data_IF_570875773238
#
_entry.id   IF_570875773238
#
_cell.length_a   1.000
_cell.length_b   1.000
_cell.length_c   1.000
_cell.angle_alpha   90.00
_cell.angle_beta   90.00
_cell.angle_gamma   90.00
#
_symmetry.space_group_name_H-M   'P 1'
#
loop_
_entity.id
_entity.type
_entity.pdbx_description
1 polymer ?
#
# COMPACT_ATOMS: atom_id res chain seq x y z
N UNK A 1 -9.41 11.61 9.48
CA UNK A 1 -9.33 9.82 9.04
C UNK A 1 -9.88 8.75 9.88
N UNK A 2 -10.56 7.99 9.41
CA UNK A 2 -10.70 6.42 10.03
C UNK A 2 -10.69 5.06 9.05
N UNK A 3 -11.23 3.95 10.02
CA UNK A 3 -11.61 2.89 9.41
C UNK A 3 -12.58 3.05 8.89
N UNK A 4 -12.82 2.27 7.80
CA UNK A 4 -14.30 2.47 6.53
C UNK A 4 -15.35 1.20 7.00
N UNK A 5 -14.42 -0.02 7.08
CA UNK A 5 -15.42 -1.12 7.20
C UNK A 5 -14.72 -2.50 8.11
N UNK A 6 -14.75 -3.48 7.95
CA UNK A 6 -14.14 -4.39 8.68
C UNK A 6 -14.25 -4.35 10.08
N UNK A 7 -13.42 -5.08 11.06
CA UNK A 7 -13.59 -5.44 12.61
C UNK A 7 -13.48 -4.09 13.01
N UNK A 8 -12.25 -3.66 12.83
CA UNK A 8 -12.06 -2.27 13.17
C UNK A 8 -12.72 -1.07 12.86
N UNK A 9 -14.05 -1.08 12.00
CA UNK A 9 -15.17 -0.05 11.60
C UNK A 9 -15.09 1.19 12.69
N UNK A 10 -15.02 2.31 11.52
CA UNK A 10 -15.46 3.65 12.50
C UNK A 10 -14.25 3.88 13.57
N UNK A 11 -13.04 3.28 13.56
CA UNK A 11 -11.46 3.77 14.56
C UNK A 11 -11.26 4.51 13.84
N UNK A 12 -11.36 5.71 14.67
CA UNK A 12 -10.37 7.04 14.24
C UNK A 12 -9.04 6.76 14.04
N UNK A 13 -8.28 7.28 12.74
CA UNK A 13 -6.73 7.09 13.11
C UNK A 13 -5.71 8.71 13.30
N UNK A 14 -4.91 8.72 13.26
CA UNK A 14 -3.97 9.63 13.77
C UNK A 14 -3.53 9.78 12.80
N UNK A 15 -2.95 11.19 12.20
CA UNK A 15 -1.82 12.01 10.84
C UNK A 15 -0.97 12.37 11.46
N UNK A 16 0.18 12.22 10.27
CA UNK A 16 1.37 13.08 11.22
C UNK A 16 0.27 14.67 11.04
N UNK A 17 1.35 15.37 11.63
CA UNK A 17 1.10 16.69 11.60
C UNK A 17 1.64 17.57 10.46
N UNK A 18 1.11 18.14 9.59
CA UNK A 18 2.05 18.75 8.80
C UNK A 18 1.96 18.77 7.49
N UNK A 19 1.61 17.03 7.12
CA UNK A 19 1.49 16.40 5.80
C UNK A 19 0.36 17.12 4.80
N UNK A 20 0.41 18.48 4.26
CA UNK A 20 -0.56 18.30 3.77
C UNK A 20 -0.69 17.24 2.24
N UNK A 21 -0.44 16.05 2.29
CA UNK A 21 -0.77 15.42 1.57
C UNK A 21 -2.49 14.77 1.60
N UNK A 22 -3.36 15.28 0.94
CA UNK A 22 -4.48 15.17 0.96
C UNK A 22 -4.94 13.96 0.98
N UNK A 23 -5.85 12.96 2.35
CA UNK A 23 -5.71 12.04 2.90
C UNK A 23 -6.58 11.38 1.47
N UNK A 24 -6.37 10.48 1.12
CA UNK A 24 -6.72 9.56 0.25
C UNK A 24 -8.32 9.14 1.53
N UNK A 25 -9.55 10.15 0.45
CA UNK A 25 -10.77 10.31 1.03
C UNK A 25 -11.61 8.74 1.22
N UNK A 26 -12.31 9.07 2.14
CA UNK A 26 -12.91 7.96 2.49
C UNK A 26 -13.60 7.06 1.17
N UNK A 27 -14.15 7.73 0.35
CA UNK A 27 -14.54 7.60 -1.27
C UNK A 27 -13.59 6.52 -2.08
N UNK A 28 -12.69 7.16 -1.87
CA UNK A 28 -11.56 6.71 -3.00
C UNK A 28 -11.12 5.44 -2.09
N UNK A 29 -11.01 5.79 -0.95
CA UNK A 29 -10.22 4.20 -0.03
C UNK A 29 -11.10 3.00 -0.62
N UNK A 30 -12.65 3.02 0.24
CA UNK A 30 -13.79 2.40 0.00
C UNK A 30 -13.92 2.09 -1.46
N UNK A 31 -13.68 2.78 -2.55
CA UNK A 31 -13.67 1.89 -3.73
C UNK A 31 -12.31 1.30 -4.29
N UNK A 32 -11.36 1.58 -3.57
CA UNK A 32 -9.87 0.40 -3.84
C UNK A 32 -10.21 -0.52 -3.59
N UNK A 33 -10.89 -0.65 -1.86
CA UNK A 33 -11.42 -1.81 -1.42
C UNK A 33 -12.22 -2.76 -1.87
N UNK A 34 -13.22 -1.49 -2.00
CA UNK A 34 -14.82 -2.53 -3.39
C UNK A 34 -13.94 -3.07 -4.26
N UNK A 35 -12.74 -2.78 -5.07
CA UNK A 35 -12.09 -3.52 -6.21
C UNK A 35 -11.37 -4.59 -5.69
N UNK A 36 -10.75 -4.45 -4.91
CA UNK A 36 -9.77 -5.82 -3.97
C UNK A 36 -10.95 -6.41 -3.57
N UNK A 37 -12.16 -6.60 -3.47
CA UNK A 37 -13.03 -7.51 -2.66
C UNK A 37 -13.01 -9.01 -3.23
N UNK A 38 -12.76 -9.93 -2.61
CA UNK A 38 -12.48 -11.28 -2.87
C UNK A 38 -11.03 -11.40 -3.13
N UNK A 39 -10.18 -10.63 -2.62
CA UNK A 39 -8.55 -10.81 -2.66
C UNK A 39 -8.00 -10.26 -1.35
N UNK A 40 -8.86 -9.43 -0.23
CA UNK A 40 -8.42 -8.84 0.70
C UNK A 40 -8.41 -10.64 1.95
N UNK A 41 -9.34 -10.92 2.00
CA UNK A 41 -8.97 -12.08 3.28
C UNK A 41 -8.09 -13.14 3.09
N UNK A 42 -7.32 -13.20 3.87
CA UNK A 42 -6.56 -14.30 4.23
C UNK A 42 -4.80 -13.75 3.48
N UNK A 43 -4.84 -12.45 3.07
CA UNK A 43 -3.88 -11.97 2.11
C UNK A 43 -2.77 -11.76 3.36
N UNK A 44 -1.20 -11.24 2.51
CA UNK A 44 -0.58 -10.63 3.27
C UNK A 44 -0.22 -9.29 2.40
N UNK A 45 -0.33 -8.34 2.85
CA UNK A 45 -0.73 -6.97 2.59
C UNK A 45 0.45 -6.27 2.95
N UNK A 46 1.29 -5.73 1.33
CA UNK A 46 2.29 -4.83 1.52
C UNK A 46 1.81 -2.67 1.13
N UNK A 47 1.87 -2.38 1.98
CA UNK A 47 1.75 -1.01 2.30
C UNK A 47 3.13 0.02 2.04
N UNK A 48 3.42 0.52 0.71
CA UNK A 48 4.75 1.13 0.87
C UNK A 48 4.45 2.87 0.81
N UNK A 49 5.34 3.66 1.14
CA UNK A 49 4.70 4.63 1.89
C UNK A 49 3.86 5.01 2.59
N UNK A 50 3.50 3.78 3.53
CA UNK A 50 2.61 3.95 4.36
C UNK A 50 2.08 5.23 4.99
N UNK A 51 2.50 5.99 5.23
CA UNK A 51 2.21 7.12 5.81
C UNK A 51 2.08 7.04 7.37
N UNK A 52 -0.18 7.43 7.34
CA UNK A 52 -0.76 6.89 8.86
C UNK A 52 -0.77 5.56 9.31
N UNK A 53 -0.66 4.80 8.04
CA UNK A 53 -0.87 3.51 7.81
C UNK A 53 -2.45 2.84 7.49
N UNK A 54 -3.06 3.75 7.07
CA UNK A 54 -4.79 3.78 6.76
C UNK A 54 -5.13 2.69 5.62
N UNK A 55 -4.03 2.61 4.59
CA UNK A 55 -4.39 1.41 3.89
C UNK A 55 -4.35 -0.05 4.06
N UNK A 56 -2.63 -0.21 4.72
CA UNK A 56 -2.42 -1.64 5.20
C UNK A 56 -3.52 -2.03 6.48
N UNK A 57 -3.99 -0.90 7.52
CA UNK A 57 -4.77 -1.04 8.57
C UNK A 57 -6.20 -1.74 7.95
N UNK A 58 -6.23 -0.86 6.95
CA UNK A 58 -8.08 -1.16 6.39
C UNK A 58 -8.24 -2.41 5.91
N UNK A 59 -6.99 -2.99 5.00
CA UNK A 59 -6.70 -4.23 4.89
C UNK A 59 -6.68 -5.20 6.27
N UNK A 60 -6.18 -5.09 6.86
CA UNK A 60 -6.47 -5.83 8.16
C UNK A 60 -7.46 -6.16 8.49
N UNK A 61 -8.38 -5.01 8.89
CA UNK A 61 -9.72 -4.64 9.03
C UNK A 61 -11.10 -5.47 8.62
N UNK A 62 -10.59 -5.22 7.31
CA UNK A 62 -10.96 -6.43 6.50
C UNK A 62 -11.01 -7.68 5.89
N UNK A 63 -10.34 -8.15 6.24
CA UNK A 63 -9.27 -9.63 6.73
C UNK A 63 -8.28 -10.17 6.10
N UNK A 64 -7.80 -9.27 5.67
CA UNK A 64 -5.97 -9.68 5.50
C UNK A 64 -5.09 -10.37 6.66
N UNK A 65 -4.91 -11.30 6.41
CA UNK A 65 -3.89 -12.25 7.82
C UNK A 65 -2.76 -11.04 8.20
N UNK A 66 -1.88 -10.80 7.14
CA UNK A 66 -0.70 -9.52 7.81
C UNK A 66 -0.40 -8.39 7.01
N UNK A 67 -0.01 -7.41 7.49
CA UNK A 67 0.38 -6.22 6.81
C UNK A 67 1.63 -5.82 7.07
N UNK A 68 2.63 -5.47 6.06
CA UNK A 68 3.96 -4.72 6.43
C UNK A 68 3.46 -3.49 5.89
N UNK A 69 4.02 -2.33 6.74
CA UNK A 69 4.11 -1.04 6.38
C UNK A 69 6.24 -0.37 6.47
N UNK A 70 6.24 -0.05 5.35
CA UNK A 70 7.47 0.99 4.82
C UNK A 70 7.10 1.87 5.10
N UNK A 71 7.31 3.10 5.60
CA UNK A 71 7.60 4.48 5.75
C UNK A 71 9.17 4.70 6.88
N UNK A 72 9.13 5.75 5.77
CA UNK A 72 10.94 7.03 6.19
C UNK A 72 10.76 7.70 7.69
N UNK A 73 9.50 8.35 7.65
CA UNK A 73 9.35 9.88 8.49
C UNK A 73 9.30 8.89 9.67
N UNK A 74 9.89 9.79 10.56
CA UNK A 74 9.67 9.24 12.11
C UNK A 74 8.09 9.43 12.45
N UNK A 75 7.57 11.11 12.73
CA UNK A 75 6.44 11.12 12.62
C UNK A 75 5.45 10.36 12.06
N UNK A 76 5.19 9.75 10.86
CA UNK A 76 4.37 9.03 10.13
C UNK A 76 4.57 7.64 11.14
N UNK A 77 5.53 6.84 11.00
CA UNK A 77 5.98 5.86 11.97
C UNK A 77 5.16 5.46 13.11
N UNK A 78 5.57 6.77 13.87
CA UNK A 78 4.58 7.14 15.26
C UNK A 78 3.23 7.03 15.33
N UNK A 79 2.70 7.63 14.17
CA UNK A 79 1.27 7.74 13.77
C UNK A 79 0.72 6.14 13.21
N UNK A 80 1.70 5.15 12.76
CA UNK A 80 1.46 3.89 12.11
C UNK A 80 1.20 3.00 13.53
N UNK A 81 2.11 2.88 14.51
CA UNK A 81 2.42 2.28 15.59
C UNK A 81 1.31 2.62 16.61
N UNK A 82 1.06 4.17 16.73
CA UNK A 82 -0.82 4.19 17.37
C UNK A 82 -1.69 3.99 16.98
N UNK A 83 -1.85 3.92 15.16
CA UNK A 83 -3.06 3.04 15.07
C UNK A 83 -3.01 1.96 14.70
N UNK A 84 -2.26 1.19 14.83
CA UNK A 84 -1.91 -0.53 14.95
C UNK A 84 -2.00 -0.62 15.96
N UNK A 85 -1.85 -0.16 17.31
CA UNK A 85 -1.93 -0.22 18.70
C UNK A 85 -3.33 0.07 19.13
N UNK A 86 -4.13 0.72 18.38
CA UNK A 86 -5.60 1.31 18.53
C UNK A 86 -6.48 0.79 18.02
N UNK A 87 -6.32 0.06 16.99
CA UNK A 87 -6.73 -1.22 16.09
C UNK A 87 -6.76 -2.67 16.55
N UNK A 88 -5.91 -2.54 17.21
CA UNK A 88 -5.41 -4.14 18.09
C UNK A 88 -4.70 -4.92 17.11
N UNK A 89 -3.69 -4.45 16.24
CA UNK A 89 -3.60 -5.36 14.90
C UNK A 89 -2.08 -5.63 15.04
N UNK A 90 -1.06 -5.63 16.42
CA UNK A 90 0.33 -5.61 17.01
C UNK A 90 0.61 -6.93 16.17
N UNK A 91 -0.16 -8.24 16.55
CA UNK A 91 0.28 -9.66 16.39
C UNK A 91 0.44 -10.18 14.57
N UNK A 92 -0.12 -8.92 13.72
CA UNK A 92 -0.38 -9.25 12.15
C UNK A 92 0.39 -8.14 11.65
N UNK A 93 0.96 -6.99 12.34
CA UNK A 93 1.74 -6.43 11.92
C UNK A 93 3.14 -5.76 11.48
N UNK A 94 4.09 -5.44 10.43
CA UNK A 94 5.09 -5.39 10.43
C UNK A 94 5.55 -3.85 10.25
N UNK A 95 6.30 -2.97 10.81
CA UNK A 95 6.41 -1.44 10.63
C UNK A 95 7.93 -1.54 10.22
N UNK A 96 8.41 -0.91 9.34
CA UNK A 96 9.64 -0.81 8.74
C UNK A 96 10.19 0.66 8.61
N UNK A 97 10.74 1.24 9.56
CA UNK A 97 11.09 2.43 9.53
C UNK A 97 12.25 2.36 8.55
N UNK A 98 12.01 2.23 6.92
CA UNK A 98 13.39 2.39 6.23
C UNK A 98 12.51 3.20 4.82
N UNK A 99 13.31 3.57 3.71
CA UNK A 99 13.57 3.86 2.66
C UNK A 99 13.15 2.80 1.39
N UNK A 100 11.99 2.51 1.06
CA UNK A 100 11.01 1.68 0.54
C UNK A 100 11.94 0.37 -0.41
N UNK A 101 13.30 1.08 -1.16
CA UNK A 101 13.88 0.09 -1.58
C UNK A 101 14.85 -1.08 -0.93
N UNK A 102 15.00 -0.31 0.67
CA UNK A 102 15.68 -0.81 1.41
C UNK A 102 14.50 -1.92 2.38
N UNK A 103 13.43 -0.88 2.83
CA UNK A 103 12.63 -1.52 2.86
C UNK A 103 11.92 -3.43 2.27
N UNK A 104 12.24 -3.29 0.60
CA UNK A 104 12.34 -4.13 0.02
C UNK A 104 12.92 -5.17 0.08
N UNK A 105 14.40 -4.93 0.06
CA UNK A 105 15.58 -5.43 0.52
C UNK A 105 15.37 -6.79 1.84
N UNK A 106 15.12 -5.58 3.02
CA UNK A 106 14.77 -6.10 4.22
C UNK A 106 13.46 -7.47 4.41
N UNK A 107 12.70 -6.92 3.38
CA UNK A 107 11.08 -8.39 4.12
C UNK A 107 11.79 -9.24 2.63
N UNK A 108 12.85 -9.01 1.93
CA UNK A 108 13.44 -10.12 1.41
C UNK A 108 14.39 -10.81 2.02
N UNK A 109 15.10 -9.84 2.88
CA UNK A 109 15.58 -11.05 3.52
C UNK A 109 15.40 -12.25 4.46
N UNK A 110 13.84 -11.07 5.10
CA UNK A 110 12.85 -12.07 6.04
C UNK A 110 12.25 -12.99 5.20
N UNK A 111 12.56 -13.63 3.59
CA UNK A 111 11.57 -14.13 3.69
C UNK A 111 10.18 -13.84 3.65
N UNK A 112 9.64 -12.26 2.84
CA UNK A 112 8.24 -12.23 3.56
C UNK A 112 7.50 -12.31 1.75
N UNK A 113 6.45 -12.81 1.96
CA UNK A 113 5.84 -12.77 0.69
C UNK A 113 4.15 -12.26 0.76
N UNK A 114 3.90 -11.36 0.08
CA UNK A 114 2.80 -10.71 -0.57
C UNK A 114 2.22 -11.06 -1.39
N UNK A 115 0.37 -10.92 -1.28
CA UNK A 115 -0.66 -11.66 -2.51
C UNK A 115 -0.87 -9.68 -3.08
N UNK A 116 -0.91 -8.70 -1.68
CA UNK A 116 -1.23 -7.42 -2.53
C UNK A 116 -0.14 -6.38 -2.23
N UNK A 117 0.07 -5.80 -2.44
CA UNK A 117 1.46 -4.78 -2.52
C UNK A 117 0.42 -3.08 -2.85
N UNK A 118 0.26 -2.15 -2.38
CA UNK A 118 -0.19 -0.64 -2.68
C UNK A 118 1.40 0.31 -2.39
N UNK A 119 1.25 1.08 -3.42
CA UNK A 119 2.74 1.48 -3.54
C UNK A 119 1.52 3.36 -3.83
N UNK A 120 1.80 4.32 -2.89
CA UNK A 120 2.04 5.97 -2.95
C UNK A 120 2.94 6.79 -2.80
N UNK A 121 3.70 6.50 -4.09
CA UNK A 121 5.06 7.67 -3.73
C UNK A 121 4.42 8.96 -4.06
N UNK A 122 5.33 9.96 -3.69
CA UNK A 122 4.93 11.62 -3.80
C UNK A 122 4.57 11.79 -5.66
N UNK A 123 4.07 12.47 -6.04
CA UNK A 123 3.87 12.27 -7.13
C UNK A 123 5.29 13.70 -7.95
N UNK A 124 5.00 13.06 -9.17
CA UNK A 124 5.99 13.92 -9.97
C UNK A 124 7.47 13.97 -9.92
N UNK A 125 7.65 12.57 -8.97
CA UNK A 125 9.36 12.21 -8.99
C UNK A 125 9.39 10.98 -9.58
N UNK A 126 9.20 10.38 -10.50
CA UNK A 126 9.19 9.24 -11.55
C UNK A 126 9.93 8.42 -10.66
N UNK A 127 9.42 7.73 -9.42
CA UNK A 127 10.12 6.79 -8.54
C UNK A 127 8.80 5.88 -9.01
N UNK A 128 8.06 5.33 -9.30
CA UNK A 128 7.05 4.64 -9.39
C UNK A 128 8.09 3.39 -9.76
N UNK A 129 8.72 3.95 -11.62
CA UNK A 129 9.54 2.71 -12.49
C UNK A 129 10.67 2.02 -11.96
N UNK A 130 11.13 2.53 -10.73
CA UNK A 130 12.05 2.38 -9.54
C UNK A 130 12.12 1.14 -9.21
N UNK A 131 10.80 1.77 -8.23
CA UNK A 131 9.81 0.94 -7.28
C UNK A 131 9.25 -0.84 -7.96
N UNK A 132 8.63 -0.36 -9.04
CA UNK A 132 8.25 -1.41 -9.91
C UNK A 132 9.30 -2.65 -10.41
N UNK A 133 10.38 -1.96 -10.63
CA UNK A 133 11.45 -2.27 -11.61
C UNK A 133 11.92 -3.44 -10.27
N UNK A 134 12.50 -2.85 -8.77
CA UNK A 134 12.83 -3.62 -7.79
C UNK A 134 11.86 -4.46 -7.20
N UNK A 135 10.62 -4.22 -7.16
CA UNK A 135 9.63 -5.63 -6.68
C UNK A 135 9.53 -6.71 -7.58
N UNK A 136 9.54 -6.22 -8.79
CA UNK A 136 9.61 -8.09 -9.75
C UNK A 136 10.97 -8.62 -10.21
N UNK A 137 12.06 -7.40 -9.56
CA UNK A 137 13.36 -8.57 -9.05
C UNK A 137 13.70 -9.16 -8.05
N UNK A 138 12.87 -8.85 -6.82
CA UNK A 138 12.55 -9.64 -5.71
C UNK A 138 11.79 -11.00 -5.93
N UNK A 139 11.93 -11.44 -4.69
CA UNK A 139 11.37 -12.80 -4.18
C UNK A 139 9.84 -12.57 -3.00
N UNK A 140 9.88 -11.24 -3.03
CA UNK A 140 8.60 -10.84 -2.09
C UNK A 140 6.92 -11.06 -2.67
N UNK A 141 7.41 -10.93 -4.11
CA UNK A 141 6.06 -11.12 -4.83
C UNK A 141 5.64 -12.70 -4.84
N UNK A 142 4.27 -13.01 -4.54
CA UNK A 142 3.51 -14.63 -4.97
C UNK A 142 3.48 -13.94 -6.52
N UNK A 143 2.96 -15.26 -6.94
CA UNK A 143 2.64 -15.45 -8.38
C UNK A 143 1.39 -14.61 -8.65
N UNK A 144 0.53 -14.52 -8.11
CA UNK A 144 -0.48 -13.95 -8.39
C UNK A 144 -1.24 -12.63 -7.61
N UNK A 145 -0.27 -12.27 -7.71
CA UNK A 145 0.08 -10.96 -6.85
C UNK A 145 -0.43 -9.92 -7.52
N UNK A 146 -1.33 -9.24 -6.53
CA UNK A 146 -1.93 -8.03 -7.54
C UNK A 146 -1.10 -6.62 -6.91
N UNK A 147 -0.36 -5.55 -7.69
CA UNK A 147 0.52 -4.46 -7.18
C UNK A 147 -0.57 -3.33 -7.87
N UNK A 148 -0.95 -2.30 -6.98
CA UNK A 148 -1.25 -1.25 -7.33
C UNK A 148 -0.63 -0.06 -6.49
N UNK A 149 -0.84 0.85 -7.60
CA UNK A 149 -0.01 2.47 -7.94
C UNK A 149 -0.87 3.38 -7.81
N UNK A 150 -1.10 4.17 -6.49
CA UNK A 150 -1.30 5.30 -6.58
C UNK A 150 -0.42 6.54 -7.26
N UNK A 151 -1.20 7.15 -8.53
CA UNK A 151 -0.30 8.32 -8.87
C UNK A 151 -0.82 9.38 -9.27
N UNK A 152 -0.52 10.54 -10.06
CA UNK A 152 -0.99 11.60 -10.52
C UNK A 152 -1.57 10.96 -11.66
N UNK A 153 -2.78 11.64 -12.43
CA UNK A 153 -3.39 11.15 -13.50
C UNK A 153 -2.44 10.86 -14.80
N UNK A 154 -1.50 12.37 -14.96
CA UNK A 154 -0.91 12.09 -16.06
C UNK A 154 0.71 11.08 -16.43
N UNK A 155 0.69 10.73 -15.51
CA UNK A 155 1.71 9.58 -14.93
C UNK A 155 1.87 8.62 -16.07
N UNK A 156 3.06 8.41 -16.65
CA UNK A 156 3.69 7.48 -18.10
C UNK A 156 3.90 6.11 -17.45
N UNK A 157 3.02 5.26 -17.73
CA UNK A 157 2.99 3.86 -17.48
C UNK A 157 3.57 2.87 -19.02
N UNK A 158 4.12 3.64 -19.76
CA UNK A 158 4.22 3.06 -20.70
C UNK A 158 5.54 1.78 -20.33
N UNK A 159 6.21 2.05 -19.68
CA UNK A 159 7.33 1.12 -19.15
C UNK A 159 6.94 -0.41 -18.55
N UNK A 160 5.78 -0.56 -18.11
CA UNK A 160 5.00 -1.71 -17.43
C UNK A 160 4.88 -2.97 -18.16
N UNK A 161 4.78 -2.76 -18.99
CA UNK A 161 4.93 -4.47 -20.19
C UNK A 161 6.50 -4.49 -20.23
N UNK A 162 7.56 -3.59 -20.24
CA UNK A 162 8.82 -4.30 -20.58
C UNK A 162 9.24 -4.99 -19.31
N UNK A 163 8.70 -4.64 -18.01
CA UNK A 163 8.83 -5.53 -16.43
C UNK A 163 8.08 -6.58 -16.45
N UNK A 164 7.53 -7.22 -17.74
CA UNK A 164 6.87 -8.34 -17.44
C UNK A 164 5.49 -8.12 -16.95
N UNK A 165 4.69 -7.32 -16.40
CA UNK A 165 3.26 -6.72 -15.45
C UNK A 165 2.38 -6.15 -16.79
N UNK A 166 1.34 -6.82 -16.45
CA UNK A 166 0.20 -5.96 -17.42
C UNK A 166 -0.60 -4.92 -16.77
N UNK A 167 -0.92 -4.02 -17.13
CA UNK A 167 -2.68 -3.07 -16.18
C UNK A 167 -3.97 -4.48 -16.58
N UNK A 168 -3.97 -4.61 -15.28
CA UNK A 168 -5.50 -5.20 -15.43
C UNK A 168 -6.72 -3.99 -15.02
N UNK A 169 -6.81 -3.03 -14.73
CA UNK A 169 -7.35 -2.52 -14.22
C UNK A 169 -6.61 -0.34 -14.40
N UNK A 170 -7.49 0.26 -14.42
CA UNK A 170 -6.87 1.65 -14.20
C UNK A 170 -7.70 2.86 -13.94
N UNK A 171 -8.32 3.15 -12.26
CA UNK A 171 -9.27 3.38 -11.89
C UNK A 171 -8.94 4.73 -12.13
N UNK A 172 -9.40 5.98 -12.60
CA UNK A 172 -8.84 7.34 -12.77
C UNK A 172 -9.89 8.17 -12.33
N UNK A 173 -9.64 9.33 -11.20
CA UNK A 173 -10.07 9.92 -9.72
C UNK A 173 -9.71 11.55 -11.04
N UNK A 174 -10.01 12.63 -10.36
CA UNK A 174 -10.04 14.01 -10.72
C UNK A 174 -8.64 14.46 -10.78
N UNK A 175 -7.57 13.65 -9.88
CA UNK A 175 -6.03 14.29 -9.96
C UNK A 175 -5.22 12.93 -9.80
N UNK A 176 -5.82 12.03 -9.65
CA UNK A 176 -4.92 10.67 -9.63
C UNK A 176 -5.72 9.59 -10.33
N UNK A 177 -4.90 8.48 -10.07
CA UNK A 177 -5.37 7.25 -10.74
C UNK A 177 -5.03 6.29 -9.65
N UNK A 178 -5.86 5.11 -9.55
CA UNK A 178 -4.91 3.98 -9.22
C UNK A 178 -4.86 2.58 -10.13
N UNK A 179 -3.90 2.71 -10.16
CA UNK A 179 -3.27 1.58 -11.34
C UNK A 179 -3.26 0.20 -10.52
N UNK A 180 -3.64 -0.65 -11.06
CA UNK A 180 -3.48 -2.25 -10.73
C UNK A 180 -3.07 -3.03 -11.74
N UNK A 181 -2.04 -3.78 -11.45
CA UNK A 181 -1.21 -4.02 -12.28
C UNK A 181 -0.53 -5.88 -12.25
N UNK A 182 -0.77 -6.78 -12.61
CA UNK A 182 -0.33 -8.38 -12.10
C UNK A 182 0.88 -8.75 -13.33
N UNK A 183 1.96 -10.07 -12.60
CA UNK A 183 2.41 -10.74 -13.73
C UNK A 183 1.81 -10.94 -15.05
N UNK A 184 2.36 -10.92 -16.08
CA UNK A 184 2.23 -11.38 -17.29
C UNK A 184 2.16 -13.10 -17.02
#
# INVERSE_FOLDING_TARGET
MRVIAGIARSVPLITPKGLETRPTSDQIKETLFNMLQGYIEGSNFLDLYAGSGQIGIEALSRGAEFAAFVEKSDEAVKCIKANVDKTKFNDRSMILKLEVLSGIRALELEKKRFDIVFLDPPYNQGLEQGILTALVGSAILNDEVIIIVEASKNTDFSFVDYLGLKIVKDKIYKNNRHLFLRKK
#
